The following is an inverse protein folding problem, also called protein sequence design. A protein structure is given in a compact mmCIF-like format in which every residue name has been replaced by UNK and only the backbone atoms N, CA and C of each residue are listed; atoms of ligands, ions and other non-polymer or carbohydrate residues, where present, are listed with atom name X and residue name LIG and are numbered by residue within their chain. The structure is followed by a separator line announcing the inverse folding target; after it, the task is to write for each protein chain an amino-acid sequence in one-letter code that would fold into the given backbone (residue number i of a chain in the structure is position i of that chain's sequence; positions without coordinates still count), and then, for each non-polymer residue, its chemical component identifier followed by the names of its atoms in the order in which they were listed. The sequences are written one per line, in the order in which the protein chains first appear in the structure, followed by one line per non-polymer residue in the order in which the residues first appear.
data_IF_087896889007
#
_entry.id   IF_087896889007
#
_cell.length_a   1.000
_cell.length_b   1.000
_cell.length_c   1.000
_cell.angle_alpha   90.00
_cell.angle_beta   90.00
_cell.angle_gamma   90.00
#
_symmetry.space_group_name_H-M   'P 1'
#
loop_
_entity.id
_entity.type
_entity.pdbx_description
1 polymer ?
#
# COMPACT_ATOMS: atom_id res chain seq x y z
N UNK A 1 21.41 -15.40 -6.54
CA UNK A 1 21.10 -14.49 -4.60
C UNK A 1 22.83 -14.27 -4.36
N UNK A 2 23.24 -14.69 -4.49
CA UNK A 2 25.15 -14.39 -4.48
C UNK A 2 25.52 -12.72 -4.64
N UNK A 3 25.27 -13.12 -6.28
CA UNK A 3 25.67 -11.70 -7.20
C UNK A 3 24.79 -10.44 -7.04
N UNK A 4 23.73 -10.77 -6.65
CA UNK A 4 22.86 -9.64 -6.40
C UNK A 4 23.12 -8.77 -5.14
N UNK A 5 22.93 -9.70 -3.95
CA UNK A 5 23.90 -9.04 -2.97
C UNK A 5 24.87 -8.69 -2.92
N UNK A 6 26.17 -9.16 -3.61
CA UNK A 6 27.32 -8.67 -3.73
C UNK A 6 27.53 -7.07 -4.51
N UNK A 7 26.31 -7.29 -5.33
CA UNK A 7 26.18 -5.79 -6.23
C UNK A 7 25.38 -4.40 -4.96
N UNK A 8 24.38 -4.68 -4.86
CA UNK A 8 23.65 -4.36 -3.82
C UNK A 8 24.69 -3.38 -2.98
N UNK A 9 25.68 -5.09 -2.12
CA UNK A 9 26.40 -3.94 -1.14
C UNK A 9 27.56 -3.10 -1.70
N UNK A 10 27.85 -3.45 -2.78
CA UNK A 10 28.53 -1.96 -3.50
C UNK A 10 27.85 -0.55 -3.50
N UNK A 11 26.42 -0.54 -3.83
CA UNK A 11 26.27 0.32 -4.31
C UNK A 11 25.74 1.58 -2.70
N UNK A 12 25.65 0.38 -1.84
CA UNK A 12 25.70 0.73 -0.57
C UNK A 12 26.83 1.65 0.08
N UNK A 13 27.95 0.79 -0.02
CA UNK A 13 29.14 1.33 0.23
C UNK A 13 29.76 3.15 -0.96
N UNK A 14 29.26 3.24 -1.86
CA UNK A 14 29.42 3.99 -3.07
C UNK A 14 28.56 4.89 -1.96
N UNK A 15 27.14 5.01 -1.92
CA UNK A 15 26.34 5.79 -1.46
C UNK A 15 26.58 6.33 -0.07
N UNK A 16 27.13 5.58 0.96
CA UNK A 16 27.54 5.99 2.40
C UNK A 16 28.83 6.34 2.02
N UNK A 17 29.87 6.49 1.15
CA UNK A 17 31.05 7.35 0.75
C UNK A 17 30.62 8.89 0.40
N UNK A 18 29.33 9.23 0.05
CA UNK A 18 28.90 10.51 -0.46
C UNK A 18 28.12 10.91 0.88
N UNK A 19 27.57 10.40 1.27
CA UNK A 19 26.59 10.74 2.52
C UNK A 19 26.78 9.60 3.74
N UNK A 20 27.85 9.83 4.82
CA UNK A 20 27.97 9.11 6.06
C UNK A 20 26.66 8.76 6.75
N UNK A 21 26.14 10.07 6.58
CA UNK A 21 24.56 9.94 7.55
C UNK A 21 24.54 10.45 9.45
N UNK A 22 25.76 10.95 9.80
CA UNK A 22 26.14 11.50 10.98
C UNK A 22 25.64 12.41 11.09
N UNK A 23 24.70 12.67 12.43
CA UNK A 23 24.05 13.48 12.72
C UNK A 23 25.04 13.98 14.68
N UNK A 24 25.64 15.05 14.35
CA UNK A 24 25.95 15.30 15.03
C UNK A 24 25.05 15.46 16.55
N UNK A 25 24.25 15.82 16.39
CA UNK A 25 22.72 16.17 17.37
C UNK A 25 21.73 14.84 17.99
N UNK A 26 22.35 14.16 17.50
CA UNK A 26 21.48 12.37 17.25
C UNK A 26 21.83 12.22 18.91
N UNK A 27 21.00 11.69 19.67
CA UNK A 27 21.35 11.11 20.91
C UNK A 27 21.84 9.40 20.58
N UNK A 28 21.53 9.14 19.26
CA UNK A 28 22.24 7.52 18.57
C UNK A 28 23.69 7.56 18.57
N UNK A 29 24.25 6.74 19.14
CA UNK A 29 25.49 6.27 18.73
C UNK A 29 26.31 6.45 17.38
N UNK A 30 27.18 6.94 16.94
CA UNK A 30 27.58 6.21 15.24
C UNK A 30 27.29 5.22 14.79
N UNK A 31 27.80 4.37 15.22
CA UNK A 31 28.15 2.85 14.93
C UNK A 31 26.39 2.75 14.55
N UNK A 32 24.90 3.12 15.31
CA UNK A 32 24.43 2.33 15.09
C UNK A 32 23.26 3.58 14.15
N UNK A 33 23.62 4.89 14.10
CA UNK A 33 23.32 5.91 13.03
C UNK A 33 24.03 5.52 11.86
N UNK A 34 25.05 4.91 11.25
CA UNK A 34 25.69 4.17 10.34
C UNK A 34 24.71 2.78 9.67
N UNK A 35 24.74 1.92 11.06
CA UNK A 35 23.57 0.95 10.88
C UNK A 35 22.14 1.67 10.49
N UNK A 36 21.66 2.41 10.61
CA UNK A 36 20.52 2.69 10.31
C UNK A 36 20.44 3.09 8.81
N UNK A 37 21.21 4.08 8.61
CA UNK A 37 21.61 4.13 7.15
C UNK A 37 21.84 3.26 6.25
N UNK A 38 22.50 2.34 6.48
CA UNK A 38 23.01 1.28 5.42
C UNK A 38 21.64 0.10 5.50
N UNK A 39 20.66 0.60 6.43
CA UNK A 39 19.51 -0.15 6.56
C UNK A 39 18.33 0.66 5.02
N UNK A 40 18.53 1.99 5.25
CA UNK A 40 17.67 3.11 4.55
C UNK A 40 18.26 2.21 3.28
N UNK A 41 19.65 2.64 2.94
CA UNK A 41 19.93 2.59 1.38
C UNK A 41 19.68 0.97 0.76
N UNK A 42 19.81 -0.27 1.99
CA UNK A 42 19.37 -1.24 1.42
C UNK A 42 18.21 -1.47 0.98
N UNK A 43 17.11 -0.92 1.69
CA UNK A 43 15.61 -0.68 1.78
C UNK A 43 15.18 0.25 0.28
N UNK A 44 16.36 0.96 0.53
CA UNK A 44 15.51 2.07 -1.23
C UNK A 44 15.99 1.45 -1.98
N UNK A 45 17.60 0.26 -2.57
CA UNK A 45 17.60 -0.36 -3.58
C UNK A 45 16.46 -1.81 -3.71
N UNK A 46 16.70 -2.48 -3.03
CA UNK A 46 15.80 -3.78 -2.98
C UNK A 46 14.28 -3.49 -3.15
N UNK A 47 13.69 -1.89 -2.85
CA UNK A 47 12.32 -1.29 -3.34
C UNK A 47 12.68 -0.80 -4.81
N UNK A 48 13.55 -0.73 -5.82
CA UNK A 48 13.56 0.20 -6.46
C UNK A 48 12.75 -0.19 -8.32
N UNK A 49 12.58 -1.51 -7.87
CA UNK A 49 11.95 -2.56 -8.73
C UNK A 49 10.93 -2.43 -8.16
N UNK A 50 10.38 -2.19 -7.39
CA UNK A 50 8.94 -2.42 -6.42
C UNK A 50 8.42 -0.68 -6.93
N UNK A 51 9.41 0.38 -6.86
CA UNK A 51 9.25 1.53 -7.34
C UNK A 51 8.93 2.00 -8.42
N UNK A 52 9.98 1.61 -9.63
CA UNK A 52 9.35 1.29 -10.76
C UNK A 52 7.90 0.21 -11.64
N UNK A 53 7.35 -0.18 -10.61
CA UNK A 53 6.32 -0.87 -11.16
C UNK A 53 4.97 -0.63 -10.64
N UNK A 54 5.24 0.58 -9.36
CA UNK A 54 3.90 1.51 -8.76
C UNK A 54 3.89 2.70 -9.74
N UNK A 55 5.29 3.59 -9.98
CA UNK A 55 5.18 4.57 -10.82
C UNK A 55 4.68 4.18 -12.21
N UNK A 56 5.14 2.95 -12.74
CA UNK A 56 4.43 2.34 -14.31
C UNK A 56 3.11 2.03 -14.08
N UNK A 57 2.43 1.75 -12.80
CA UNK A 57 1.32 1.36 -12.71
C UNK A 57 0.24 2.88 -12.68
N UNK A 58 0.69 3.46 -11.47
CA UNK A 58 -0.04 4.95 -11.37
C UNK A 58 0.23 5.89 -12.72
N UNK A 59 1.12 5.88 -13.62
CA UNK A 59 1.72 6.61 -14.47
C UNK A 59 0.25 5.81 -15.86
N UNK A 60 0.17 4.74 -15.97
CA UNK A 60 -0.76 4.18 -16.60
C UNK A 60 -2.44 4.46 -16.47
N UNK A 61 -2.62 4.53 -15.43
CA UNK A 61 -3.97 4.80 -14.45
C UNK A 61 -3.87 6.14 -14.43
N UNK A 62 -3.49 6.99 -14.24
CA UNK A 62 -3.36 8.67 -15.11
C UNK A 62 -3.16 8.63 -16.19
N UNK A 63 -2.94 8.46 -17.11
CA UNK A 63 -2.84 8.27 -18.33
C UNK A 63 -3.77 7.97 -19.37
N UNK A 64 -4.29 6.81 -18.84
CA UNK A 64 -5.35 6.04 -19.58
C UNK A 64 -6.74 6.67 -19.04
N UNK A 65 -7.92 6.78 -19.62
CA UNK A 65 -9.07 7.32 -19.59
C UNK A 65 -10.08 6.10 -19.16
N UNK A 66 -10.17 6.19 -18.13
CA UNK A 66 -10.66 4.98 -16.89
C UNK A 66 -11.65 4.19 -18.10
N UNK A 67 -12.53 4.64 -18.69
CA UNK A 67 -13.79 4.16 -19.96
C UNK A 67 -13.89 3.20 -20.78
N UNK A 68 -11.80 3.55 -21.00
CA UNK A 68 -11.49 3.05 -22.62
C UNK A 68 -10.29 2.06 -22.10
N UNK A 69 -9.61 2.08 -20.89
CA UNK A 69 -8.74 1.13 -20.46
C UNK A 69 -9.20 -0.72 -21.27
N UNK A 70 -7.99 -0.86 -21.78
CA UNK A 70 -8.21 -2.73 -22.36
C UNK A 70 -8.59 -3.69 -20.99
N UNK A 71 -9.14 -4.46 -21.13
CA UNK A 71 -9.76 -5.37 -20.09
C UNK A 71 -8.44 -6.23 -19.71
N UNK A 72 -7.52 -6.23 -21.04
CA UNK A 72 -6.14 -7.12 -20.33
C UNK A 72 -5.14 -6.27 -19.30
N UNK A 73 -4.94 -4.94 -20.17
CA UNK A 73 -4.39 -4.02 -18.92
C UNK A 73 -4.72 -3.94 -17.95
N UNK A 74 -6.08 -3.85 -18.14
CA UNK A 74 -7.40 -3.93 -16.59
C UNK A 74 -6.24 -5.11 -15.27
N UNK A 75 -6.81 -5.72 -15.92
CA UNK A 75 -6.25 -7.31 -15.06
C UNK A 75 -4.67 -7.47 -14.92
N UNK A 76 -3.75 -6.93 -15.94
CA UNK A 76 -2.20 -6.66 -15.27
C UNK A 76 -2.35 -5.74 -14.38
N UNK A 77 -2.56 -4.78 -14.60
CA UNK A 77 -2.57 -3.71 -13.34
C UNK A 77 -2.77 -4.32 -12.08
N UNK A 78 -4.30 -5.05 -11.83
CA UNK A 78 -4.78 -5.23 -10.58
C UNK A 78 -3.59 -6.45 -10.34
N UNK A 79 -3.04 -7.00 -11.08
CA UNK A 79 -2.01 -8.14 -10.42
C UNK A 79 -0.78 -7.56 -9.96
N UNK A 80 -0.28 -6.63 -10.93
CA UNK A 80 1.28 -5.73 -9.77
C UNK A 80 0.60 -5.08 -8.76
N UNK A 81 -0.50 -4.31 -9.06
CA UNK A 81 -0.81 -3.83 -7.14
C UNK A 81 -1.12 -4.70 -6.44
N UNK A 82 -1.77 -6.28 -6.55
CA UNK A 82 -1.90 -7.05 -5.55
C UNK A 82 -1.09 -7.64 -4.96
N UNK A 83 0.27 -8.13 -6.00
CA UNK A 83 1.82 -8.05 -5.74
C UNK A 83 2.71 -7.30 -4.96
N UNK A 84 2.09 -5.61 -5.18
CA UNK A 84 2.46 -5.10 -4.57
C UNK A 84 1.93 -4.75 -3.38
N UNK A 85 0.86 -4.93 -2.55
CA UNK A 85 0.50 -4.86 -1.40
C UNK A 85 1.00 -6.32 -0.49
N UNK A 86 1.11 -7.28 -1.09
CA UNK A 86 1.46 -9.01 -0.98
C UNK A 86 3.33 -8.49 -0.30
N UNK A 87 3.93 -7.97 -1.16
CA UNK A 87 5.43 -7.48 -0.84
C UNK A 87 5.83 -6.26 0.42
N UNK A 88 4.38 -5.61 0.48
CA UNK A 88 4.32 -4.43 1.36
C UNK A 88 3.66 -5.13 3.06
N UNK A 89 2.84 -6.13 2.73
CA UNK A 89 2.61 -6.77 4.02
C UNK A 89 3.31 -7.50 4.35
N UNK A 90 4.43 -8.14 4.19
CA UNK A 90 5.48 -8.66 4.15
C UNK A 90 6.62 -7.63 4.61
N UNK A 91 6.69 -6.40 4.58
CA UNK A 91 7.90 -6.09 5.48
C UNK A 91 7.14 -5.88 6.87
N UNK A 92 8.16 -5.95 7.99
CA UNK A 92 7.94 -6.07 9.57
C UNK A 92 7.80 -4.46 10.14
N UNK A 93 6.63 -4.56 10.68
CA UNK A 93 6.15 -3.27 11.28
C UNK A 93 7.16 -2.37 11.85
N UNK A 94 8.56 -3.01 12.53
CA UNK A 94 9.70 -2.37 13.35
C UNK A 94 10.50 -2.05 11.97
N UNK A 95 10.49 -1.92 10.84
CA UNK A 95 11.11 -1.22 9.72
C UNK A 95 10.48 0.22 9.69
N UNK A 96 10.82 1.52 9.88
CA UNK A 96 10.34 2.63 9.97
C UNK A 96 9.70 3.11 8.38
N UNK A 97 9.31 1.89 7.63
CA UNK A 97 8.34 2.00 6.60
C UNK A 97 7.21 2.36 6.81
N UNK A 98 7.01 3.74 7.93
CA UNK A 98 5.48 4.47 7.33
C UNK A 98 5.92 4.87 5.75
N UNK A 99 5.40 3.80 4.84
CA UNK A 99 5.24 4.65 3.55
C UNK A 99 5.19 6.16 3.65
N UNK A 100 5.86 6.76 3.38
CA UNK A 100 6.14 8.41 2.99
C UNK A 100 5.60 7.67 1.82
N UNK A 101 4.85 8.21 1.21
CA UNK A 101 4.65 8.89 -0.35
C UNK A 101 5.50 9.54 -1.60
N UNK A 102 6.01 10.36 -0.62
CA UNK A 102 7.41 11.02 -0.75
C UNK A 102 8.52 10.54 -1.02
N UNK A 103 8.87 9.44 -0.65
CA UNK A 103 9.91 8.34 -0.60
C UNK A 103 9.76 7.69 -1.94
N UNK A 104 8.68 7.37 -1.90
CA UNK A 104 7.67 6.48 -3.69
C UNK A 104 7.74 7.56 -4.34
N UNK A 105 7.91 9.05 -4.53
CA UNK A 105 7.79 10.04 -5.53
C UNK A 105 5.98 10.37 -5.82
N UNK A 106 5.27 9.33 -5.08
CA UNK A 106 3.96 9.56 -5.44
C UNK A 106 3.08 10.94 -4.73
N UNK A 107 2.90 12.01 -5.91
CA UNK A 107 1.89 13.17 -5.17
C UNK A 107 1.03 12.93 -4.18
N UNK A 108 0.45 13.74 -3.66
CA UNK A 108 -0.71 14.12 -3.47
C UNK A 108 -1.62 14.27 -4.39
N UNK A 109 -1.69 14.58 -5.44
CA UNK A 109 -2.51 14.99 -7.21
C UNK A 109 -2.83 13.33 -7.26
N UNK A 110 -1.42 12.65 -6.91
CA UNK A 110 -1.73 10.98 -7.92
C UNK A 110 -2.57 10.17 -6.99
N UNK A 111 -2.54 10.79 -5.15
CA UNK A 111 -3.33 9.48 -4.73
C UNK A 111 -5.21 10.43 -4.90
N UNK A 112 -4.84 11.47 -4.78
CA UNK A 112 -6.62 11.79 -5.06
C UNK A 112 -7.26 10.90 -6.37
N UNK A 113 -6.33 11.13 -7.72
CA UNK A 113 -6.72 10.44 -8.99
C UNK A 113 -7.08 8.76 -8.88
N UNK A 114 -5.84 8.21 -7.70
CA UNK A 114 -6.28 6.77 -7.63
C UNK A 114 -7.58 6.73 -7.22
N UNK A 115 -8.13 7.85 -5.81
CA UNK A 115 -8.78 7.18 -5.45
C UNK A 115 -10.30 7.63 -5.82
N UNK A 116 -10.47 8.75 -6.94
CA UNK A 116 -11.51 8.90 -7.96
C UNK A 116 -11.54 7.91 -8.82
N UNK A 117 -10.65 7.19 -9.43
CA UNK A 117 -10.61 5.68 -10.01
C UNK A 117 -11.31 5.02 -9.19
N UNK A 118 -10.72 4.63 -7.86
CA UNK A 118 -11.33 3.40 -7.23
C UNK A 118 -13.00 3.48 -6.44
N UNK A 119 -13.06 4.89 -6.72
CA UNK A 119 -14.62 4.96 -6.57
C UNK A 119 -15.68 5.01 -7.46
N UNK A 120 -15.05 5.47 -8.82
CA UNK A 120 -15.61 5.27 -9.87
C UNK A 120 -16.22 3.44 -10.62
N UNK A 121 -14.86 2.35 -10.53
CA UNK A 121 -15.05 1.23 -10.35
C UNK A 121 -15.66 0.87 -9.37
N UNK A 122 -15.92 1.20 -8.16
CA UNK A 122 -16.86 0.60 -7.10
C UNK A 122 -18.31 1.21 -7.77
N UNK A 123 -18.52 2.77 -8.05
CA UNK A 123 -19.89 2.60 -8.45
C UNK A 123 -20.45 1.64 -9.97
N UNK A 124 -19.50 1.30 -10.49
CA UNK A 124 -19.82 0.59 -11.90
C UNK A 124 -19.72 -1.27 -11.63
N UNK A 125 -20.08 -1.37 -10.16
CA UNK A 125 -19.62 -2.78 -9.71
C UNK A 125 -18.50 -3.64 -9.71
N UNK A 126 -17.32 -3.27 -10.47
CA UNK A 126 -16.28 -3.55 -10.54
C UNK A 126 -15.49 -3.60 -9.57
N UNK A 127 -16.15 -4.88 -8.40
CA UNK A 127 -15.36 -4.73 -7.03
C UNK A 127 -14.22 -5.20 -7.28
N UNK A 128 -13.41 -5.72 -8.01
CA UNK A 128 -12.15 -6.35 -8.30
C UNK A 128 -10.92 -5.61 -8.56
N UNK A 129 -11.52 -4.40 -9.04
CA UNK A 129 -10.73 -3.41 -9.78
C UNK A 129 -10.59 -2.09 -8.95
N UNK A 130 -11.70 -2.23 -8.38
CA UNK A 130 -11.41 -1.24 -6.58
C UNK A 130 -10.95 -1.56 -5.73
N UNK A 131 -11.49 -2.83 -5.50
CA UNK A 131 -10.46 -3.37 -4.61
C UNK A 131 -8.97 -3.10 -4.77
N UNK A 132 -8.41 -3.93 -5.99
CA UNK A 132 -6.82 -3.70 -5.96
C UNK A 132 -6.41 -1.74 -5.53
N UNK A 133 -6.78 -0.88 -6.27
CA UNK A 133 -6.62 0.28 -6.15
C UNK A 133 -7.34 1.01 -4.96
N UNK A 134 -8.07 0.58 -4.06
CA UNK A 134 -8.05 0.78 -2.34
C UNK A 134 -7.13 0.05 -1.65
N UNK A 135 -6.92 -1.29 -1.88
CA UNK A 135 -5.50 -1.64 -1.36
C UNK A 135 -4.11 -1.39 -1.55
N UNK A 136 -4.21 -0.76 -2.42
CA UNK A 136 -2.83 0.51 -2.65
C UNK A 136 -3.02 1.84 -2.14
N UNK A 137 -4.34 2.56 -2.26
CA UNK A 137 -4.35 3.42 -1.40
C UNK A 137 -4.24 3.29 0.00
N UNK A 138 -4.68 1.90 0.78
CA UNK A 138 -4.39 1.93 2.49
C UNK A 138 -2.85 1.38 2.26
N UNK A 139 -1.99 0.88 1.26
CA UNK A 139 -0.56 0.68 1.57
C UNK A 139 -0.01 1.91 1.55
N UNK A 140 -0.16 3.36 0.86
CA UNK A 140 0.52 3.94 0.64
C UNK A 140 0.29 5.22 1.47
N UNK A 141 -1.11 5.29 2.07
CA UNK A 141 -1.73 5.68 3.43
C UNK A 141 -2.64 4.95 4.48
N UNK A 142 -2.26 4.18 5.24
CA UNK A 142 -2.46 3.45 6.16
C UNK A 142 -3.33 3.92 7.53
N UNK A 143 -2.63 5.46 7.44
CA UNK A 143 -3.63 6.16 8.48
C UNK A 143 -4.71 6.50 8.25
N UNK A 144 -4.99 6.15 6.63
CA UNK A 144 -6.47 6.71 6.45
C UNK A 144 -7.48 5.38 6.19
N UNK A 145 -8.49 6.32 7.59
CA UNK A 145 -9.65 5.38 7.96
C UNK A 145 -10.22 5.14 6.80
N UNK A 146 -10.64 6.38 5.82
CA UNK A 146 -11.20 5.99 4.63
C UNK A 146 -11.44 4.77 3.43
N UNK A 147 -9.43 4.67 3.41
CA UNK A 147 -9.13 3.55 2.34
C UNK A 147 -9.42 2.17 2.47
N UNK A 148 -9.62 2.16 3.94
CA UNK A 148 -10.17 0.94 4.79
C UNK A 148 -11.29 0.62 5.00
N UNK A 149 -11.93 1.44 4.97
CA UNK A 149 -13.17 1.21 4.79
C UNK A 149 -14.29 0.82 3.67
N UNK A 150 -13.30 1.55 2.72
CA UNK A 150 -13.39 1.52 1.07
C UNK A 150 -13.24 0.06 -0.12
N UNK A 151 -11.80 -0.32 1.16
CA UNK A 151 -11.64 -1.48 1.16
C UNK A 151 -12.43 -3.02 1.94
N UNK A 152 -13.03 -2.30 2.67
CA UNK A 152 -13.66 -3.27 3.27
C UNK A 152 -15.16 -3.58 2.71
N UNK A 153 -15.45 -2.35 2.21
CA UNK A 153 -16.91 -2.56 1.31
C UNK A 153 -16.54 -2.88 0.37
N UNK A 154 -15.43 -3.08 -0.56
CA UNK A 154 -15.03 -4.40 -1.96
C UNK A 154 -15.33 -5.66 -1.56
N UNK A 155 -14.58 -5.97 -0.52
CA UNK A 155 -14.15 -7.14 0.06
C UNK A 155 -15.97 -7.72 0.20
N UNK A 156 -16.14 -6.93 0.84
CA UNK A 156 -18.04 -7.29 1.56
C UNK A 156 -18.89 -7.61 0.26
N UNK A 157 -18.78 -6.58 -0.89
CA UNK A 157 -19.81 -6.87 -2.44
C UNK A 157 -18.53 -8.30 -3.29
N UNK A 158 -17.67 -8.84 -2.84
CA UNK A 158 -17.24 -9.37 -3.31
C UNK A 158 -17.98 -10.89 -2.33
N UNK A 159 -17.95 -10.92 -1.36
CA UNK A 159 -18.50 -12.03 -0.48
C UNK A 159 -17.32 -12.50 0.60
N UNK A 160 -16.15 -11.78 0.46
CA UNK A 160 -14.61 -12.12 1.27
C UNK A 160 -14.83 -11.55 2.52
N UNK A 161 -15.65 -12.16 3.56
CA UNK A 161 -16.78 -11.25 4.63
C UNK A 161 -15.07 -11.39 5.75
N UNK A 162 -14.46 -11.95 5.99
CA UNK A 162 -13.38 -12.21 6.97
C UNK A 162 -12.08 -10.77 6.82
N UNK A 163 -11.95 -10.56 5.31
CA UNK A 163 -10.92 -9.80 4.64
C UNK A 163 -11.98 -8.46 4.92
N UNK A 164 -13.06 -8.30 4.55
CA UNK A 164 -13.89 -7.41 4.75
C UNK A 164 -13.93 -6.68 6.01
N UNK A 165 -13.63 -7.93 7.18
CA UNK A 165 -14.09 -7.62 8.92
C UNK A 165 -12.75 -7.08 9.12
N UNK A 166 -11.60 -7.59 8.62
CA UNK A 166 -10.30 -7.05 8.85
C UNK A 166 -10.07 -5.86 8.43
N UNK A 167 -10.59 -5.44 7.57
CA UNK A 167 -10.34 -3.96 6.78
C UNK A 167 -11.39 -2.98 7.66
N UNK A 168 -12.77 -3.42 8.22
CA UNK A 168 -13.39 -2.04 9.12
C UNK A 168 -12.61 -2.77 10.48
N UNK A 169 -12.43 -3.40 10.98
CA UNK A 169 -11.82 -3.40 12.40
C UNK A 169 -10.47 -2.61 12.28
N UNK A 170 -9.74 -2.54 11.06
CA UNK A 170 -8.57 -1.29 10.62
C UNK A 170 -9.18 0.47 11.03
N UNK A 171 -10.16 0.12 10.16
CA UNK A 171 -11.06 1.68 10.00
C UNK A 171 -11.25 2.17 10.88
N UNK A 172 -12.34 0.84 12.15
CA UNK A 172 -12.88 1.40 13.34
C UNK A 172 -11.52 1.95 14.59
N UNK A 173 -10.68 1.57 14.30
CA UNK A 173 -9.31 1.45 15.18
C UNK A 173 -8.90 2.92 14.97
N UNK A 174 -8.52 3.18 13.42
CA UNK A 174 -7.81 4.50 13.24
C UNK A 174 -8.87 6.02 13.69
N UNK A 175 -10.46 5.85 13.30
CA UNK A 175 -11.57 6.36 13.47
C UNK A 175 -12.26 6.01 14.40
N UNK A 176 -12.29 5.69 15.94
CA UNK A 176 -13.23 5.04 16.89
C UNK A 176 -14.60 5.83 16.67
N UNK A 177 -14.63 7.28 17.02
CA UNK A 177 -15.66 8.15 16.87
C UNK A 177 -16.35 7.97 15.87
N UNK A 178 -16.36 6.91 14.42
CA UNK A 178 -17.26 7.37 13.35
C UNK A 178 -17.89 6.38 13.34
N UNK A 179 -18.72 6.86 13.84
CA UNK A 179 -20.07 5.70 14.21
C UNK A 179 -20.53 4.67 12.75
N UNK A 180 -20.50 5.25 11.63
CA UNK A 180 -20.70 4.32 10.74
C UNK A 180 -19.67 3.43 10.29
N UNK A 181 -18.51 3.58 10.42
CA UNK A 181 -17.70 2.32 10.47
C UNK A 181 -17.84 1.15 11.81
N UNK A 182 -18.20 1.47 12.60
CA UNK A 182 -18.67 0.10 13.60
C UNK A 182 -20.40 -0.29 12.60
N UNK A 183 -21.16 0.49 13.00
CA UNK A 183 -22.44 -0.07 12.06
C UNK A 183 -21.90 -1.19 10.53
N UNK A 184 -21.07 -0.51 9.83
CA UNK A 184 -20.80 -1.64 8.80
C UNK A 184 -20.02 -2.13 9.47
N UNK A 185 -19.09 -2.61 10.13
CA UNK A 185 -18.66 -3.95 10.81
C UNK A 185 -19.65 -4.72 11.29
N UNK A 186 -20.56 -3.86 12.07
CA UNK A 186 -21.69 -5.27 12.78
C UNK A 186 -22.40 -5.65 11.70
N UNK A 187 -22.85 -4.82 10.48
CA UNK A 187 -23.66 -5.34 9.29
C UNK A 187 -23.01 -6.49 8.72
N UNK A 188 -21.36 -6.35 8.54
CA UNK A 188 -20.61 -7.36 7.76
C UNK A 188 -20.91 -8.74 8.65
N UNK A 189 -20.44 -8.69 10.02
CA UNK A 189 -20.37 -9.73 10.83
C UNK A 189 -21.19 -10.71 10.82
N UNK A 190 -22.69 -9.98 10.68
CA UNK A 190 -24.12 -10.42 10.99
C UNK A 190 -24.25 -11.39 9.67
N UNK A 191 -23.99 -10.68 8.26
CA UNK A 191 -24.37 -11.25 7.22
C UNK A 191 -23.13 -12.31 7.12
N UNK A 192 -21.85 -12.53 7.62
CA UNK A 192 -20.95 -13.63 7.54
C UNK A 192 -21.23 -14.78 8.74
N UNK A 193 -21.85 -14.47 9.79
CA UNK A 193 -22.65 -15.40 10.41
C UNK A 193 -23.50 -16.12 10.02
N UNK A 194 -25.17 -15.41 9.11
CA UNK A 194 -26.08 -16.28 8.44
C UNK A 194 -25.75 -17.17 7.66
N UNK A 195 -24.38 -16.68 6.55
CA UNK A 195 -23.90 -17.84 5.55
C UNK A 195 -23.07 -18.52 6.22
N UNK A 196 -22.60 -18.58 7.37
CA UNK A 196 -22.34 -20.15 7.78
C UNK A 196 -23.17 -21.25 8.83
N UNK A 197 -23.88 -20.66 8.80
CA UNK A 197 -25.53 -21.28 9.35
C UNK A 197 -26.16 -22.23 8.26
N UNK A 198 -26.06 -21.73 6.91
CA UNK A 198 -26.94 -22.32 5.88
C UNK A 198 -25.93 -23.53 5.05
#
# INVERSE_FOLDING_TARGET
MQQRDDETERIIQELMALDDGVHPDSPLPISEQHAAQRRRYRDAIEMRPFQAMLEHAITTLVTEHLPTMDEDLAENLVNELNQAALVLGQVPPDHAFQTNPEILGISEDSISIIFDCATEHYAREEWNRARALFTLLSTLDFHCADFWFCLGSCEQELEEFDSAISAYQVAVGLEPDRILFRLVLAECNLICGKKHDA
#
